data_IF_732863672676
#
_entry.id   IF_732863672676
#
_cell.length_a   1.000
_cell.length_b   1.000
_cell.length_c   1.000
_cell.angle_alpha   90.00
_cell.angle_beta   90.00
_cell.angle_gamma   90.00
#
_symmetry.space_group_name_H-M   'P 1'
#
loop_
_entity.id
_entity.type
_entity.pdbx_description
1 polymer ?
#
# COMPACT_ATOMS: atom_id res chain seq x y z
N UNK A 1 7.29 -2.96 38.18
CA UNK A 1 8.36 -3.38 37.40
C UNK A 1 8.54 -3.59 36.33
N UNK A 2 7.03 -4.01 35.64
CA UNK A 2 6.92 -4.73 34.12
C UNK A 2 6.82 -3.21 33.37
N UNK A 3 6.09 -2.39 33.64
CA UNK A 3 5.67 -0.90 32.90
C UNK A 3 6.39 0.18 33.09
N UNK A 4 7.27 0.10 33.86
CA UNK A 4 8.24 0.94 34.40
C UNK A 4 9.71 0.90 34.30
N UNK A 5 10.60 1.04 34.20
CA UNK A 5 10.12 2.44 32.91
C UNK A 5 9.92 2.13 31.36
N UNK A 6 9.77 2.78 30.91
CA UNK A 6 8.75 2.82 29.22
C UNK A 6 9.92 2.78 28.35
N UNK A 7 9.53 2.64 27.16
CA UNK A 7 10.88 2.88 26.06
C UNK A 7 10.84 4.48 25.45
N UNK A 8 9.39 4.53 25.12
CA UNK A 8 8.90 5.75 24.33
C UNK A 8 8.24 6.35 24.91
N UNK A 9 8.53 7.92 24.70
CA UNK A 9 7.39 8.96 25.26
C UNK A 9 7.48 9.72 23.74
N UNK A 10 6.04 10.02 23.63
CA UNK A 10 5.39 10.75 22.18
C UNK A 10 4.89 11.81 22.67
N UNK A 11 4.95 13.06 22.29
CA UNK A 11 4.73 14.66 22.91
C UNK A 11 4.43 15.80 21.61
N UNK A 12 3.87 16.78 22.17
CA UNK A 12 4.10 17.88 21.53
C UNK A 12 5.52 18.76 21.79
N UNK A 13 5.80 19.40 20.90
CA UNK A 13 7.01 20.24 21.54
C UNK A 13 6.75 21.13 22.52
N UNK A 14 5.21 21.09 22.49
CA UNK A 14 4.63 22.79 23.53
C UNK A 14 4.66 22.60 25.13
N UNK A 15 4.77 20.86 24.89
CA UNK A 15 4.75 20.51 26.43
C UNK A 15 5.97 19.92 27.21
N UNK A 16 7.10 20.06 26.97
CA UNK A 16 8.51 19.35 26.99
C UNK A 16 9.07 19.98 28.35
N UNK A 17 8.89 21.45 28.37
CA UNK A 17 9.14 22.10 29.61
C UNK A 17 8.42 21.90 30.81
N UNK A 18 6.92 21.60 30.56
CA UNK A 18 6.24 21.30 31.56
C UNK A 18 5.65 20.00 31.78
N UNK A 19 5.16 19.06 31.12
CA UNK A 19 5.02 18.21 31.11
C UNK A 19 6.55 17.07 31.19
N UNK A 20 7.41 17.16 29.82
CA UNK A 20 7.88 16.05 29.99
C UNK A 20 9.42 16.18 31.27
N UNK A 21 9.94 17.59 31.37
CA UNK A 21 10.74 17.96 32.29
C UNK A 21 10.08 17.16 33.91
N UNK A 22 8.95 16.99 34.14
CA UNK A 22 8.39 16.99 35.33
C UNK A 22 8.70 15.55 35.63
N UNK A 23 8.13 14.51 34.23
CA UNK A 23 8.04 13.24 34.06
C UNK A 23 9.30 12.85 34.69
N UNK A 24 10.52 13.32 33.98
CA UNK A 24 11.82 13.09 34.09
C UNK A 24 12.57 13.32 35.85
N UNK A 25 12.52 14.49 35.86
CA UNK A 25 13.11 14.51 37.37
C UNK A 25 12.26 14.13 38.55
N UNK A 26 11.10 13.88 38.35
CA UNK A 26 10.11 12.95 39.34
C UNK A 26 10.34 11.61 39.18
N UNK A 27 10.70 10.78 38.19
CA UNK A 27 11.41 9.42 37.52
C UNK A 27 12.58 9.59 38.75
N UNK A 28 13.44 9.82 38.48
CA UNK A 28 14.79 9.93 38.84
C UNK A 28 14.95 10.36 40.48
N UNK A 29 14.10 10.92 40.96
CA UNK A 29 13.82 11.62 42.36
C UNK A 29 13.03 10.26 43.13
N UNK A 30 11.85 9.90 42.49
CA UNK A 30 11.45 8.51 43.52
C UNK A 30 11.99 7.35 42.78
N UNK A 31 11.88 6.66 41.92
CA UNK A 31 13.03 5.82 41.26
C UNK A 31 14.56 5.53 41.18
N UNK A 32 14.91 6.38 41.22
CA UNK A 32 16.49 6.36 40.61
C UNK A 32 16.66 6.18 39.27
N UNK A 33 15.69 6.41 38.20
CA UNK A 33 15.67 5.65 37.11
C UNK A 33 15.20 6.99 36.21
N UNK A 34 15.28 6.82 34.88
CA UNK A 34 14.77 7.68 34.19
C UNK A 34 13.63 7.25 33.48
N UNK A 35 12.65 8.14 33.49
CA UNK A 35 11.57 7.17 32.95
C UNK A 35 11.03 6.73 31.42
N UNK A 36 11.81 7.00 30.48
CA UNK A 36 12.21 6.77 29.01
C UNK A 36 13.29 6.49 28.52
N UNK A 37 13.53 5.92 27.54
CA UNK A 37 14.63 5.91 27.03
C UNK A 37 14.59 6.86 25.50
N UNK A 38 13.33 7.36 24.90
CA UNK A 38 13.20 8.24 24.11
C UNK A 38 11.91 8.74 24.40
N UNK A 39 12.03 10.18 23.63
CA UNK A 39 11.31 11.39 23.39
C UNK A 39 11.16 11.75 21.57
N UNK A 40 10.02 11.02 21.56
CA UNK A 40 9.40 11.41 19.97
C UNK A 40 8.87 12.80 20.30
N UNK A 41 9.29 13.42 19.61
CA UNK A 41 8.19 14.81 19.61
C UNK A 41 7.64 14.88 18.37
N UNK A 42 6.41 15.75 18.10
CA UNK A 42 5.55 16.01 17.47
C UNK A 42 4.89 17.34 17.31
N UNK A 43 4.98 17.95 16.16
CA UNK A 43 4.35 18.59 15.63
C UNK A 43 2.89 19.40 16.10
N UNK A 44 2.31 20.48 16.08
CA UNK A 44 0.70 20.61 16.29
C UNK A 44 0.56 20.90 15.36
N UNK A 45 -1.19 20.35 14.89
CA UNK A 45 -2.07 20.81 14.48
C UNK A 45 -2.59 22.37 13.90
N UNK A 46 -2.68 22.76 12.85
CA UNK A 46 -2.83 24.15 12.45
C UNK A 46 -4.15 24.36 11.43
N UNK A 47 -5.12 25.45 11.95
CA UNK A 47 -5.93 25.61 10.88
C UNK A 47 -5.46 25.66 9.66
N UNK A 48 -6.19 25.96 8.57
CA UNK A 48 -5.95 25.91 6.95
C UNK A 48 -5.30 27.55 6.90
N UNK A 49 -5.12 27.93 7.44
CA UNK A 49 -4.48 29.31 7.83
C UNK A 49 -2.81 28.98 8.06
N UNK A 50 -2.76 28.25 8.92
CA UNK A 50 -1.44 27.99 9.23
C UNK A 50 -1.18 28.60 10.56
N UNK A 51 -3.00 28.78 11.26
CA UNK A 51 -2.60 29.79 12.88
C UNK A 51 -2.78 28.23 13.84
N UNK A 52 -2.12 28.91 15.11
CA UNK A 52 -2.12 27.99 16.25
C UNK A 52 -3.84 27.44 16.74
N UNK A 53 -4.63 26.61 16.89
CA UNK A 53 -5.94 26.08 17.03
C UNK A 53 -6.03 26.69 18.78
N UNK A 54 -6.93 27.66 18.70
CA UNK A 54 -7.07 27.72 20.18
C UNK A 54 -8.59 28.22 20.40
N UNK A 55 -9.01 28.16 21.96
CA UNK A 55 -10.66 28.57 22.08
C UNK A 55 -10.82 30.22 21.82
N UNK A 56 -10.26 31.02 22.17
CA UNK A 56 -10.31 32.47 21.90
C UNK A 56 -10.39 32.94 20.50
N UNK A 57 -10.07 32.02 19.88
CA UNK A 57 -9.82 32.24 18.19
C UNK A 57 -10.72 31.98 17.39
N UNK A 58 -11.88 30.45 18.27
CA UNK A 58 -13.07 29.94 17.94
C UNK A 58 -12.44 29.17 16.64
N UNK A 59 -10.61 29.11 15.94
CA UNK A 59 -10.63 28.36 14.97
C UNK A 59 -10.29 26.63 15.34
N UNK A 60 -11.12 26.21 16.29
CA UNK A 60 -10.26 24.88 16.86
C UNK A 60 -11.29 23.94 16.21
N UNK A 61 -10.66 22.76 15.62
CA UNK A 61 -11.68 21.72 14.72
C UNK A 61 -11.89 20.32 16.14
N UNK A 62 -13.20 20.10 15.66
CA UNK A 62 -13.78 19.49 17.13
C UNK A 62 -13.48 17.89 15.99
N UNK A 63 -12.07 17.10 16.19
CA UNK A 63 -12.10 15.66 15.91
C UNK A 63 -13.42 14.74 15.65
N UNK A 64 -14.40 14.83 17.31
CA UNK A 64 -15.63 14.10 16.38
C UNK A 64 -16.39 15.13 15.35
N UNK A 65 -16.61 15.86 15.17
CA UNK A 65 -17.50 15.95 13.97
C UNK A 65 -16.76 15.93 12.50
N UNK A 66 -15.00 15.60 12.74
CA UNK A 66 -14.96 14.74 11.49
C UNK A 66 -14.81 13.43 11.67
N UNK A 67 -14.31 12.79 12.36
CA UNK A 67 -15.20 11.63 12.49
C UNK A 67 -16.37 11.13 12.09
N UNK A 68 -17.44 11.65 12.53
CA UNK A 68 -18.13 11.52 11.91
C UNK A 68 -19.02 11.58 10.98
N UNK A 69 -18.64 12.56 9.52
CA UNK A 69 -18.57 13.21 8.83
C UNK A 69 -17.43 12.19 7.67
N UNK A 70 -16.18 11.91 7.67
CA UNK A 70 -15.26 10.77 7.24
C UNK A 70 -15.05 10.40 7.47
N UNK A 71 -15.18 9.61 9.22
CA UNK A 71 -14.90 7.82 9.84
C UNK A 71 -13.07 8.49 10.78
N UNK A 72 -13.17 7.41 11.58
CA UNK A 72 -11.80 7.40 12.17
C UNK A 72 -10.55 7.65 11.75
N UNK A 73 -10.25 6.59 10.83
CA UNK A 73 -9.38 6.20 10.22
C UNK A 73 -8.69 7.47 9.30
N UNK A 74 -9.78 7.45 8.52
CA UNK A 74 -9.66 8.49 7.66
C UNK A 74 -8.25 10.14 8.33
N UNK A 75 -9.37 10.36 9.43
CA UNK A 75 -8.84 11.40 10.47
C UNK A 75 -7.19 10.95 10.93
N UNK A 76 -7.42 9.83 11.39
CA UNK A 76 -5.63 9.12 12.20
C UNK A 76 -5.18 8.78 11.23
N UNK A 77 -5.03 8.19 10.08
CA UNK A 77 -4.35 8.72 8.34
C UNK A 77 -3.63 10.07 8.10
N UNK A 78 -4.50 10.63 8.18
CA UNK A 78 -4.35 12.55 7.79
C UNK A 78 -3.27 12.79 9.03
N UNK A 79 -3.31 12.24 10.07
CA UNK A 79 -2.91 13.41 11.31
C UNK A 79 -1.53 12.18 11.36
N UNK A 80 -0.88 10.95 10.22
CA UNK A 80 0.30 10.42 10.64
C UNK A 80 0.38 10.64 8.99
N UNK A 81 -0.12 10.46 7.58
CA UNK A 81 0.33 10.92 6.38
C UNK A 81 1.18 12.10 6.52
N UNK A 82 2.02 12.84 5.92
CA UNK A 82 3.62 13.81 5.63
C UNK A 82 3.78 14.65 7.28
N UNK A 83 3.49 13.52 8.01
CA UNK A 83 3.75 14.34 9.55
C UNK A 83 5.29 13.93 9.36
N UNK A 84 5.68 14.49 9.74
CA UNK A 84 7.50 14.61 10.03
C UNK A 84 7.73 15.31 11.47
N UNK A 85 8.91 14.65 12.54
CA UNK A 85 8.95 14.79 13.69
C UNK A 85 9.09 16.51 13.98
N UNK A 86 8.66 17.07 14.74
CA UNK A 86 9.10 18.64 15.37
C UNK A 86 8.37 19.32 14.43
N UNK A 87 7.54 19.13 13.58
CA UNK A 87 6.92 20.27 12.13
C UNK A 87 5.53 20.20 12.31
N UNK A 88 4.91 21.29 12.06
CA UNK A 88 3.39 21.50 12.19
C UNK A 88 2.90 20.78 11.14
N UNK A 89 1.29 20.68 11.24
CA UNK A 89 0.90 20.56 10.03
C UNK A 89 -0.14 21.51 9.91
N UNK A 90 -0.62 21.31 8.95
CA UNK A 90 -2.08 22.54 8.72
C UNK A 90 -3.19 20.95 8.18
N UNK A 91 -4.13 21.56 9.25
CA UNK A 91 -5.30 20.53 8.74
C UNK A 91 -6.00 20.93 7.21
N UNK A 92 -6.69 20.09 6.53
CA UNK A 92 -7.58 19.99 5.29
C UNK A 92 -8.45 18.87 5.21
N UNK A 93 -9.61 19.40 5.21
CA UNK A 93 -10.54 18.53 4.88
C UNK A 93 -10.48 17.38 3.13
N UNK A 94 -9.58 18.14 2.38
CA UNK A 94 -9.28 17.67 0.89
C UNK A 94 -8.61 16.57 1.44
N UNK A 95 -7.29 16.73 2.37
CA UNK A 95 -6.73 15.40 3.30
C UNK A 95 -7.66 13.97 3.29
N UNK A 96 -8.25 14.97 4.33
CA UNK A 96 -9.18 13.96 5.59
C UNK A 96 -10.39 12.79 4.33
N UNK A 97 -10.31 13.58 3.34
CA UNK A 97 -11.18 12.81 1.88
C UNK A 97 -10.52 12.22 0.77
N UNK A 98 -9.07 12.34 0.86
CA UNK A 98 -8.08 11.54 0.31
C UNK A 98 -7.94 10.10 0.83
N UNK A 99 -7.77 10.21 2.62
CA UNK A 99 -7.78 9.05 3.19
C UNK A 99 -9.56 8.07 3.17
N UNK A 100 -10.30 8.85 3.10
CA UNK A 100 -11.69 8.51 3.32
C UNK A 100 -11.46 7.76 1.77
N UNK A 101 -11.00 8.20 0.45
CA UNK A 101 -11.18 7.55 -0.51
C UNK A 101 -10.41 6.53 -0.52
N UNK A 102 -9.26 6.17 -0.03
CA UNK A 102 -8.25 5.17 -0.03
C UNK A 102 -8.98 4.08 0.86
N UNK A 103 -9.62 4.82 1.98
CA UNK A 103 -10.35 3.38 2.98
C UNK A 103 -11.99 2.68 2.32
N UNK A 104 -12.52 3.92 1.30
CA UNK A 104 -13.29 3.21 0.35
C UNK A 104 -12.52 1.99 -0.80
N UNK A 105 -11.17 2.26 -1.25
CA UNK A 105 -10.68 1.28 -2.11
C UNK A 105 -10.35 0.56 -1.42
N UNK A 106 -9.78 0.53 -0.64
CA UNK A 106 -9.18 -0.74 0.30
C UNK A 106 -10.76 -1.72 0.41
N UNK A 107 -11.54 -1.04 1.03
CA UNK A 107 -13.14 -1.91 1.08
C UNK A 107 -13.43 -2.60 -0.35
N UNK A 108 -13.74 -1.51 -1.08
CA UNK A 108 -14.14 -2.05 -2.30
C UNK A 108 -12.77 -3.42 -3.08
N UNK A 109 -11.59 -2.97 -2.82
CA UNK A 109 -10.88 -4.84 -3.31
C UNK A 109 -10.63 -5.53 -2.05
N UNK A 110 -11.23 -5.46 -1.09
CA UNK A 110 -11.51 -6.59 -0.21
C UNK A 110 -12.90 -7.70 -0.93
N UNK A 111 -14.18 -6.58 -0.95
CA UNK A 111 -14.64 -7.26 -0.86
C UNK A 111 -15.10 -8.26 -3.01
N UNK A 112 -14.37 -7.24 -2.96
CA UNK A 112 -13.69 -8.21 -4.64
C UNK A 112 -13.01 -9.27 -4.47
N UNK A 113 -11.91 -9.45 -3.82
CA UNK A 113 -11.13 -10.77 -3.06
C UNK A 113 -12.39 -11.80 -2.61
N UNK A 114 -12.56 -11.60 -1.99
CA UNK A 114 -13.81 -12.20 -0.97
C UNK A 114 -14.80 -12.69 -1.75
N UNK A 115 -15.39 -12.20 -2.79
CA UNK A 115 -16.89 -12.36 -3.98
C UNK A 115 -16.15 -13.31 -4.83
N UNK A 116 -14.71 -13.96 -4.76
CA UNK A 116 -14.37 -14.71 -5.87
C UNK A 116 -13.74 -15.59 -5.32
N UNK A 117 -13.91 -16.06 -3.95
CA UNK A 117 -13.75 -16.70 -3.10
C UNK A 117 -14.37 -18.44 -3.01
N UNK A 118 -14.68 -19.48 -3.18
CA UNK A 118 -15.22 -20.40 -3.32
C UNK A 118 -15.34 -20.52 -1.84
N UNK A 119 -16.61 -21.64 -1.79
CA UNK A 119 -16.96 -22.13 0.15
C UNK A 119 -15.97 -22.56 0.63
N UNK A 120 -15.45 -23.20 -0.13
CA UNK A 120 -14.07 -24.82 0.46
C UNK A 120 -12.69 -23.65 0.07
N UNK A 121 -12.75 -22.37 0.27
CA UNK A 121 -11.80 -21.93 -0.17
C UNK A 121 -10.42 -22.06 1.58
N UNK A 122 -9.27 -22.47 1.03
CA UNK A 122 -7.96 -23.21 2.10
C UNK A 122 -7.25 -21.72 2.03
N UNK A 123 -6.89 -20.76 2.77
CA UNK A 123 -5.80 -19.69 2.76
C UNK A 123 -4.48 -20.17 3.22
N UNK A 124 -3.62 -19.78 2.38
CA UNK A 124 -2.25 -20.21 2.22
C UNK A 124 -1.71 -20.00 0.82
N UNK A 125 -0.24 -19.76 0.56
CA UNK A 125 0.36 -19.57 -0.38
C UNK A 125 0.42 -21.14 -1.14
N UNK A 126 0.21 -20.59 -2.40
CA UNK A 126 0.16 -22.29 -3.33
C UNK A 126 1.93 -23.17 -3.28
N UNK A 127 2.25 -23.90 -4.17
CA UNK A 127 3.46 -24.23 -4.34
C UNK A 127 4.45 -23.29 -5.49
N UNK A 128 5.43 -22.90 -5.31
CA UNK A 128 5.92 -22.03 -5.71
C UNK A 128 6.09 -22.15 -7.80
N UNK A 129 5.62 -23.65 -7.83
CA UNK A 129 5.48 -24.09 -9.56
C UNK A 129 4.74 -23.32 -9.70
N UNK A 130 3.51 -22.89 -8.98
CA UNK A 130 2.31 -22.52 -9.92
C UNK A 130 2.11 -20.99 -9.87
N UNK A 131 3.13 -20.25 -8.92
CA UNK A 131 3.28 -18.90 -9.38
C UNK A 131 3.29 -18.25 -10.53
N UNK A 132 2.83 -17.95 -11.08
CA UNK A 132 3.34 -16.77 -12.47
C UNK A 132 4.06 -15.90 -11.82
N UNK A 133 4.40 -15.16 -12.93
CA UNK A 133 5.75 -14.25 -12.98
C UNK A 133 5.01 -12.91 -11.92
N UNK A 134 3.59 -12.90 -12.20
CA UNK A 134 2.82 -11.32 -11.39
C UNK A 134 2.65 -11.74 -9.97
N UNK A 135 2.66 -13.35 -9.86
CA UNK A 135 2.66 -13.85 -8.50
C UNK A 135 3.71 -13.27 -7.51
N UNK A 136 4.92 -13.79 -8.47
CA UNK A 136 6.19 -13.60 -7.87
C UNK A 136 6.10 -12.12 -7.56
N UNK A 137 6.41 -10.99 -8.62
CA UNK A 137 6.43 -9.83 -8.51
C UNK A 137 5.39 -8.81 -6.93
N UNK A 138 4.35 -9.60 -6.67
CA UNK A 138 3.41 -9.02 -6.07
C UNK A 138 3.70 -9.18 -4.62
N UNK A 139 4.77 -10.16 -4.69
CA UNK A 139 4.85 -11.09 -3.29
C UNK A 139 6.34 -10.67 -2.91
N UNK A 140 7.59 -10.19 -3.69
CA UNK A 140 8.89 -9.77 -3.59
C UNK A 140 8.52 -7.96 -2.77
N UNK A 141 7.33 -7.62 -3.65
CA UNK A 141 6.69 -6.03 -3.93
C UNK A 141 6.28 -6.04 -2.23
N UNK A 142 5.62 -7.24 -1.82
CA UNK A 142 5.45 -7.28 -0.51
C UNK A 142 6.30 -7.38 0.18
N UNK A 143 7.05 -7.63 0.40
CA UNK A 143 8.50 -7.71 1.08
C UNK A 143 9.22 -7.10 1.12
N UNK A 144 9.32 -6.21 0.26
CA UNK A 144 9.91 -4.60 0.10
C UNK A 144 9.31 -3.99 1.08
N UNK A 145 8.12 -3.54 0.87
CA UNK A 145 7.00 -2.27 1.53
C UNK A 145 7.34 -3.26 2.93
N UNK A 146 6.94 -4.30 3.15
CA UNK A 146 7.09 -4.65 4.60
C UNK A 146 8.90 -4.26 5.29
N UNK A 147 9.52 -4.55 4.82
CA UNK A 147 10.82 -4.41 4.89
C UNK A 147 11.24 -2.84 5.49
N UNK A 148 10.79 -1.67 4.42
CA UNK A 148 10.97 -0.55 4.09
C UNK A 148 10.16 0.44 5.67
N UNK A 149 8.73 -0.23 5.70
CA UNK A 149 7.74 -0.24 6.75
C UNK A 149 8.22 -0.09 7.87
N UNK A 150 9.19 -1.20 8.46
CA UNK A 150 9.51 -1.96 9.57
C UNK A 150 10.87 -0.87 9.94
N UNK A 151 11.72 -0.58 8.32
CA UNK A 151 13.33 0.47 8.80
C UNK A 151 12.59 1.63 9.26
N UNK A 152 10.83 2.43 8.72
CA UNK A 152 10.97 3.73 8.66
C UNK A 152 10.67 3.65 10.41
N UNK A 153 9.39 3.06 10.84
CA UNK A 153 9.26 2.57 12.00
C UNK A 153 10.26 2.51 13.13
N UNK A 154 10.71 1.97 12.99
CA UNK A 154 12.01 1.82 13.96
C UNK A 154 13.05 2.96 13.50
N UNK A 155 12.77 4.12 12.82
CA UNK A 155 13.68 5.36 12.83
C UNK A 155 12.56 6.53 13.54
N UNK A 156 11.51 5.97 13.64
CA UNK A 156 9.93 7.29 14.19
C UNK A 156 9.78 7.63 13.17
N UNK A 157 10.01 7.52 11.65
CA UNK A 157 9.43 8.10 10.67
C UNK A 157 8.63 7.42 10.06
N UNK A 158 7.03 7.55 11.03
CA UNK A 158 5.69 7.56 11.20
C UNK A 158 5.30 7.75 9.94
N UNK A 159 5.29 8.85 9.12
CA UNK A 159 4.79 9.50 7.71
C UNK A 159 5.26 8.26 6.72
N UNK A 160 6.45 8.14 6.61
CA UNK A 160 7.00 7.58 5.26
C UNK A 160 6.55 5.87 5.70
N UNK A 161 6.40 5.67 6.97
CA UNK A 161 6.14 4.05 7.05
C UNK A 161 4.32 4.03 6.30
N UNK A 162 3.78 4.91 6.67
CA UNK A 162 2.69 4.74 6.58
C UNK A 162 1.95 5.31 5.07
N UNK A 163 2.61 6.12 4.22
CA UNK A 163 2.64 6.42 2.69
C UNK A 163 3.24 4.93 2.03
N UNK A 164 4.47 4.25 2.21
CA UNK A 164 4.78 3.24 1.70
C UNK A 164 3.57 2.19 1.42
N UNK A 165 3.23 1.83 2.70
CA UNK A 165 2.02 1.06 2.77
C UNK A 165 0.69 1.38 2.06
N UNK A 166 0.21 2.47 2.21
CA UNK A 166 -0.55 2.90 1.10
C UNK A 166 -0.64 2.80 -0.11
N UNK A 167 1.02 3.49 -0.49
CA UNK A 167 1.06 3.42 -2.07
C UNK A 167 0.86 2.00 -2.31
N UNK A 168 1.41 0.77 -1.69
CA UNK A 168 1.88 -0.62 -1.76
C UNK A 168 0.08 -1.40 -2.11
N UNK A 169 -0.92 -0.40 -1.25
CA UNK A 169 -2.33 -1.21 -1.18
C UNK A 169 -2.82 -0.39 -2.45
N UNK A 170 -2.51 0.75 -2.67
CA UNK A 170 -3.11 1.68 -3.64
C UNK A 170 -2.77 1.38 -5.11
N UNK A 171 -1.76 1.64 -5.44
CA UNK A 171 -1.20 1.42 -6.49
C UNK A 171 -0.73 -0.20 -7.48
N UNK A 172 -0.33 -0.65 -6.38
CA UNK A 172 0.58 -1.75 -6.36
C UNK A 172 -0.32 -3.16 -6.66
N UNK A 173 -1.12 -2.85 -5.40
CA UNK A 173 -2.13 -4.26 -5.45
C UNK A 173 -4.07 -3.92 -6.12
N UNK A 174 -3.81 -2.66 -5.50
CA UNK A 174 -5.24 -2.46 -6.39
C UNK A 174 -5.46 -2.25 -7.68
N UNK A 175 -4.98 -1.12 -8.34
CA UNK A 175 -4.16 -0.49 -9.88
C UNK A 175 -3.87 -2.01 -10.69
N UNK A 176 -2.84 -2.67 -10.01
CA UNK A 176 -1.92 -3.75 -11.01
C UNK A 176 -2.44 -5.02 -10.80
N UNK A 177 -2.48 -5.45 -9.07
CA UNK A 177 -2.60 -7.15 -9.12
C UNK A 177 -3.46 -7.58 -9.33
N UNK A 178 -4.98 -6.71 -8.69
CA UNK A 178 -5.71 -6.87 -8.87
C UNK A 178 -6.41 -7.12 -10.39
N UNK A 179 -5.96 -6.27 -11.13
CA UNK A 179 -6.51 -6.16 -12.39
C UNK A 179 -5.84 -7.47 -13.26
N UNK A 180 -4.46 -7.49 -12.65
CA UNK A 180 -4.34 -9.05 -13.39
C UNK A 180 -4.73 -9.99 -13.04
N UNK A 181 -5.07 -10.03 -12.22
CA UNK A 181 -5.82 -11.55 -11.69
C UNK A 181 -6.97 -11.75 -12.41
N UNK A 182 -7.99 -10.67 -12.53
CA UNK A 182 -9.11 -10.85 -12.61
C UNK A 182 -9.06 -11.93 -14.23
N UNK A 183 -8.14 -12.00 -15.06
CA UNK A 183 -7.43 -12.72 -15.96
C UNK A 183 -7.83 -14.31 -15.96
N UNK A 184 -7.04 -14.54 -14.78
CA UNK A 184 -7.13 -16.00 -14.24
C UNK A 184 -8.35 -16.23 -13.66
N UNK A 185 -8.53 -15.67 -12.91
CA UNK A 185 -10.03 -15.82 -12.50
C UNK A 185 -11.47 -15.63 -13.15
N UNK A 186 -10.79 -15.16 -14.34
CA UNK A 186 -12.75 -15.45 -15.42
C UNK A 186 -11.91 -16.84 -16.26
N UNK A 187 -10.54 -17.25 -16.06
CA UNK A 187 -10.14 -18.56 -17.19
C UNK A 187 -10.70 -19.50 -16.68
N UNK A 188 -10.31 -20.55 -17.78
CA UNK A 188 -10.75 -21.63 -18.04
C UNK A 188 -9.78 -22.88 -16.90
N UNK A 189 -8.57 -21.98 -16.52
CA UNK A 189 -7.31 -22.98 -15.95
C UNK A 189 -7.85 -22.74 -14.56
N UNK A 190 -8.35 -24.06 -13.42
CA UNK A 190 -8.53 -23.72 -12.13
C UNK A 190 -7.80 -23.88 -11.19
N UNK A 191 -6.75 -24.06 -11.87
CA UNK A 191 -5.31 -24.44 -11.10
C UNK A 191 -4.60 -22.51 -11.21
N UNK A 192 -4.85 -21.73 -12.20
CA UNK A 192 -4.20 -21.00 -12.43
C UNK A 192 -4.99 -19.86 -11.51
N UNK A 193 -7.04 -19.78 -11.77
CA UNK A 193 -7.34 -19.36 -10.76
C UNK A 193 -7.27 -19.51 -9.12
N UNK A 194 -7.17 -20.59 -8.58
CA UNK A 194 -7.14 -20.93 -7.14
C UNK A 194 -5.22 -20.41 -6.72
N UNK A 195 -4.43 -20.15 -7.54
CA UNK A 195 -3.45 -19.67 -6.98
C UNK A 195 -3.61 -18.34 -7.07
N UNK A 196 -4.30 -17.82 -7.78
CA UNK A 196 -4.09 -16.48 -7.96
C UNK A 196 -5.42 -15.83 -6.89
N UNK A 197 -6.24 -16.43 -6.32
CA UNK A 197 -6.75 -16.35 -5.38
C UNK A 197 -5.82 -16.59 -4.01
N UNK A 198 -5.23 -17.42 -3.77
CA UNK A 198 -3.91 -17.91 -2.20
C UNK A 198 -3.44 -16.70 -2.68
N UNK A 199 -2.96 -15.98 -3.61
CA UNK A 199 -1.92 -15.00 -3.10
C UNK A 199 -2.91 -13.66 -3.33
N UNK A 200 -3.85 -13.08 -3.58
CA UNK A 200 -4.63 -12.26 -3.72
C UNK A 200 -5.32 -12.28 -1.77
N UNK A 201 -5.57 -13.32 -1.31
CA UNK A 201 -5.49 -13.39 0.03
C UNK A 201 -4.68 -13.32 1.23
N UNK A 202 -3.48 -14.19 0.82
CA UNK A 202 -2.34 -13.97 1.33
C UNK A 202 -2.28 -12.20 1.42
N UNK A 203 -1.61 -11.60 -0.01
CA UNK A 203 -1.08 -10.24 0.15
C UNK A 203 -2.00 -9.36 0.70
N UNK A 204 -3.54 -9.11 0.89
CA UNK A 204 -4.47 -8.75 1.29
C UNK A 204 -3.99 -9.17 3.10
N UNK A 205 -4.44 -10.09 3.35
CA UNK A 205 -3.75 -10.14 4.81
C UNK A 205 -2.61 -9.62 5.67
N UNK A 206 -1.19 -9.52 4.67
CA UNK A 206 -0.27 -9.09 5.68
C UNK A 206 -0.21 -7.33 5.13
N UNK A 207 -1.15 -7.02 3.93
CA UNK A 207 -0.93 -5.30 3.53
C UNK A 207 -1.83 -4.94 4.78
N UNK A 208 -2.96 -5.60 5.43
CA UNK A 208 -3.99 -5.53 6.57
C UNK A 208 -3.24 -5.15 7.75
N UNK A 209 -2.31 -6.11 8.03
CA UNK A 209 -1.16 -6.05 8.96
C UNK A 209 -0.94 -4.80 9.39
N UNK A 210 0.06 -4.77 8.05
CA UNK A 210 0.85 -3.45 7.93
C UNK A 210 0.41 -2.02 8.07
N UNK A 211 -0.93 -2.04 7.67
CA UNK A 211 -1.69 -0.72 7.45
C UNK A 211 -2.49 -0.52 9.49
N UNK A 212 -2.71 -2.03 9.82
CA UNK A 212 -3.83 -1.74 11.07
C UNK A 212 -2.79 -0.87 12.12
N UNK A 213 -1.66 -0.41 12.35
CA UNK A 213 -1.14 0.55 13.32
C UNK A 213 -2.08 1.63 12.94
N UNK A 214 -1.97 2.08 11.69
CA UNK A 214 -2.58 3.65 10.86
C UNK A 214 -4.31 3.59 10.81
N UNK A 215 -4.63 2.53 10.83
CA UNK A 215 -6.08 2.35 10.86
C UNK A 215 -6.78 1.11 10.73
N UNK A 216 -6.95 1.01 12.57
CA UNK A 216 -6.99 0.00 13.03
C UNK A 216 -8.69 -0.35 12.81
N UNK A 217 -9.94 0.42 12.59
CA UNK A 217 -11.06 0.19 12.43
C UNK A 217 -11.41 -0.45 11.21
N UNK A 218 -11.10 0.14 9.59
CA UNK A 218 -11.79 -1.15 8.69
C UNK A 218 -10.36 -2.47 8.59
N UNK A 219 -9.45 -1.96 9.10
CA UNK A 219 -8.14 -3.20 9.12
C UNK A 219 -8.80 -4.87 9.91
N UNK A 220 -9.30 -3.86 10.73
CA UNK A 220 -10.14 -5.41 11.43
C UNK A 220 -11.46 -5.91 10.99
N UNK A 221 -12.14 -4.88 10.77
CA UNK A 221 -13.40 -5.49 9.99
C UNK A 221 -13.25 -5.92 8.72
N UNK A 222 -11.98 -5.53 7.54
CA UNK A 222 -11.62 -6.51 6.67
C UNK A 222 -11.10 -8.13 7.07
N UNK A 223 -10.46 -8.24 7.94
CA UNK A 223 -9.63 -9.23 8.78
C UNK A 223 -10.60 -9.89 8.95
N UNK A 224 -11.28 -9.79 9.97
CA UNK A 224 -11.95 -11.00 10.50
C UNK A 224 -13.18 -11.18 9.16
N UNK A 225 -13.56 -11.02 8.42
CA UNK A 225 -13.98 -11.32 7.06
C UNK A 225 -13.25 -11.93 6.42
N UNK A 226 -11.93 -12.45 5.87
CA UNK A 226 -10.99 -13.25 5.68
C UNK A 226 -11.19 -14.43 5.93
N UNK A 227 -11.04 -15.67 5.25
CA UNK A 227 -10.78 -17.01 5.53
C UNK A 227 -9.65 -17.23 6.42
N UNK A 228 -9.79 -17.87 7.47
CA UNK A 228 -8.49 -18.02 7.89
C UNK A 228 -8.12 -17.18 9.12
N UNK A 229 -8.84 -16.34 9.24
CA UNK A 229 -8.20 -15.45 10.41
C UNK A 229 -8.40 -15.24 12.08
N UNK A 230 -7.57 -14.69 12.80
CA UNK A 230 -7.95 -15.07 13.88
C UNK A 230 -8.86 -14.17 14.59
N UNK A 231 -9.30 -14.32 16.33
CA UNK A 231 -9.90 -13.64 16.65
C UNK A 231 -9.72 -12.16 16.68
N UNK A 232 -8.58 -11.35 16.54
CA UNK A 232 -8.56 -10.51 15.75
C UNK A 232 -6.80 -10.28 15.51
N UNK A 233 -6.66 -9.32 14.61
CA UNK A 233 -5.40 -8.39 14.21
C UNK A 233 -4.05 -7.96 14.71
N UNK A 234 -4.85 -8.04 16.01
CA UNK A 234 -4.15 -7.09 16.87
C UNK A 234 -2.88 -8.20 17.42
N UNK A 235 -3.68 -9.48 17.93
CA UNK A 235 -2.68 -10.25 18.17
C UNK A 235 -1.83 -11.00 17.27
N UNK A 236 -1.87 -10.38 15.85
CA UNK A 236 -0.76 -11.06 15.08
C UNK A 236 0.47 -10.60 14.67
N UNK A 237 1.58 -11.63 14.31
CA UNK A 237 2.71 -11.21 14.47
C UNK A 237 3.01 -9.73 12.74
N UNK A 238 3.65 -9.07 13.41
CA UNK A 238 4.67 -8.03 12.35
C UNK A 238 5.28 -8.35 11.17
N UNK A 239 4.41 -8.19 10.07
CA UNK A 239 5.10 -8.91 8.72
C UNK A 239 6.10 -8.34 8.18
N UNK A 240 6.99 -7.59 9.03
CA UNK A 240 8.18 -6.56 8.79
C UNK A 240 8.82 -7.72 9.40
N UNK A 241 8.68 -8.98 10.13
CA UNK A 241 9.73 -9.71 10.72
C UNK A 241 9.64 -11.06 9.99
N UNK A 242 8.83 -10.97 9.24
CA UNK A 242 9.10 -12.63 8.39
C UNK A 242 10.36 -12.48 7.30
N UNK A 243 10.47 -13.79 6.94
CA UNK A 243 11.96 -13.67 6.09
C UNK A 243 11.01 -13.91 4.79
N UNK A 244 10.47 -12.84 3.94
CA UNK A 244 9.51 -13.35 2.60
C UNK A 244 11.10 -13.68 1.79
N UNK A 245 10.17 -14.23 0.99
CA UNK A 245 11.26 -14.59 -0.51
C UNK A 245 11.23 -13.67 -1.57
N UNK A 246 11.91 -12.83 -2.40
CA UNK A 246 12.39 -12.42 -3.31
C UNK A 246 12.56 -12.99 -4.53
N UNK A 247 12.16 -12.77 -6.01
CA UNK A 247 12.30 -13.20 -7.19
C UNK A 247 12.71 -12.28 -8.18
N UNK A 248 14.14 -11.78 -7.76
CA UNK A 248 14.38 -10.61 -8.71
C UNK A 248 14.51 -10.25 -9.81
N UNK A 249 15.22 -11.38 -10.48
CA UNK A 249 14.52 -11.64 -11.98
C UNK A 249 13.28 -11.69 -12.75
N UNK A 250 11.91 -11.98 -11.81
CA UNK A 250 10.86 -12.25 -12.46
C UNK A 250 10.40 -10.65 -11.89
N UNK A 251 10.77 -10.70 -10.87
CA UNK A 251 10.47 -8.87 -10.67
C UNK A 251 11.02 -7.35 -11.81
N UNK A 252 12.25 -8.03 -12.07
CA UNK A 252 12.75 -6.85 -13.08
C UNK A 252 12.24 -7.15 -14.59
N UNK A 253 11.88 -8.29 -14.88
CA UNK A 253 11.26 -8.80 -16.25
C UNK A 253 9.86 -8.11 -16.49
N UNK A 254 8.88 -8.22 -15.13
CA UNK A 254 7.68 -7.71 -15.07
C UNK A 254 7.61 -6.02 -14.49
N UNK A 255 8.38 -5.29 -14.31
CA UNK A 255 8.61 -3.90 -13.87
C UNK A 255 8.76 -3.50 -15.80
N UNK A 256 9.69 -4.19 -16.28
CA UNK A 256 9.71 -3.68 -17.86
C UNK A 256 8.62 -4.06 -18.58
N UNK A 257 7.55 -5.04 -18.35
CA UNK A 257 6.48 -5.38 -18.82
C UNK A 257 5.53 -3.81 -18.75
N UNK A 258 5.82 -3.70 -17.13
CA UNK A 258 4.41 -2.57 -16.90
C UNK A 258 5.16 -1.36 -17.41
N UNK A 259 6.00 -1.17 -17.24
CA UNK A 259 6.90 0.43 -17.58
C UNK A 259 6.36 0.73 -19.70
N UNK A 260 6.46 -0.72 -20.65
CA UNK A 260 6.13 -0.75 -21.40
C UNK A 260 4.59 -0.85 -21.65
N UNK A 261 3.53 -1.07 -20.24
CA UNK A 261 2.35 -0.91 -20.98
C UNK A 261 2.24 0.49 -20.68
N UNK A 262 2.83 1.12 -19.49
CA UNK A 262 2.35 2.37 -19.05
C UNK A 262 2.81 3.66 -20.37
N UNK A 263 3.83 3.28 -21.19
CA UNK A 263 4.46 4.04 -22.27
C UNK A 263 3.00 3.99 -23.22
N UNK A 264 3.13 2.60 -23.62
CA UNK A 264 1.48 2.53 -24.65
C UNK A 264 0.83 3.31 -24.45
N UNK A 265 -0.26 3.18 -22.89
CA UNK A 265 -1.18 4.29 -22.52
C UNK A 265 -0.96 5.76 -22.68
N UNK A 266 0.13 6.03 -21.94
CA UNK A 266 0.46 7.34 -22.89
C UNK A 266 0.02 7.78 -23.70
N UNK A 267 1.31 7.53 -24.69
CA UNK A 267 0.89 7.33 -26.34
C UNK A 267 -0.45 7.17 -26.77
N UNK A 268 -0.94 6.39 -26.45
CA UNK A 268 -2.77 6.15 -26.90
C UNK A 268 -3.35 7.26 -26.22
N UNK A 269 -3.14 7.81 -25.04
CA UNK A 269 -3.71 8.87 -24.53
C UNK A 269 -3.54 10.23 -24.63
N UNK A 270 -2.07 10.79 -25.58
CA UNK A 270 -1.90 11.53 -26.38
C UNK A 270 -2.89 11.87 -27.25
N UNK A 271 -2.67 10.47 -28.40
CA UNK A 271 -3.30 10.28 -29.55
C UNK A 271 -4.80 10.43 -29.49
N UNK A 272 -5.41 10.84 -28.01
CA UNK A 272 -6.76 10.61 -28.16
C UNK A 272 -7.68 9.40 -28.87
N UNK A 273 -6.41 7.50 -28.85
CA UNK A 273 -7.42 6.82 -28.68
C UNK A 273 -8.23 5.66 -28.59
N UNK A 274 -9.40 6.28 -27.79
CA UNK A 274 -10.17 5.30 -27.62
C UNK A 274 -9.49 3.53 -26.81
N UNK A 275 -9.86 3.50 -25.91
CA UNK A 275 -9.46 2.27 -25.14
C UNK A 275 -10.33 0.94 -26.07
N UNK A 276 -10.90 0.88 -26.43
CA UNK A 276 -12.14 0.52 -26.99
C UNK A 276 -11.54 -0.44 -28.32
N UNK A 277 -10.51 0.30 -29.09
CA UNK A 277 -9.96 0.47 -30.22
C UNK A 277 -8.51 -0.53 -30.01
N UNK A 278 -8.37 -1.91 -30.36
CA UNK A 278 -7.50 -2.63 -30.04
C UNK A 278 -6.25 -2.22 -31.43
N UNK A 279 -5.22 -2.45 -31.11
CA UNK A 279 -4.38 -2.23 -32.36
C UNK A 279 -3.30 -3.44 -32.55
N UNK A 280 -2.62 -3.68 -33.10
CA UNK A 280 -1.48 -4.47 -33.43
C UNK A 280 0.08 -4.16 -32.38
N UNK A 281 -0.02 -4.93 -32.17
CA UNK A 281 1.58 -4.11 -31.40
C UNK A 281 2.60 -5.15 -31.81
N UNK A 282 3.87 -4.24 -32.51
CA UNK A 282 4.70 -4.97 -32.56
C UNK A 282 6.58 -4.80 -31.91
N UNK A 283 7.16 -5.30 -30.48
CA UNK A 283 7.55 -4.80 -29.61
C UNK A 283 9.35 -5.41 -30.41
N UNK A 284 10.32 -4.55 -30.76
CA UNK A 284 11.61 -5.17 -31.09
C UNK A 284 12.39 -4.80 -29.75
N UNK A 285 13.23 -5.57 -29.70
CA UNK A 285 14.02 -5.67 -28.36
C UNK A 285 15.27 -6.79 -27.96
N UNK A 286 16.21 -6.54 -27.88
CA UNK A 286 17.39 -7.60 -27.70
C UNK A 286 16.78 -8.77 -26.77
N UNK A 287 15.99 -8.84 -25.65
CA UNK A 287 15.75 -8.91 -24.62
C UNK A 287 14.37 -9.66 -24.99
N UNK A 288 13.79 -10.18 -25.80
CA UNK A 288 12.04 -11.20 -25.84
C UNK A 288 11.65 -11.57 -24.76
N UNK A 289 12.46 -12.82 -23.95
CA UNK A 289 11.96 -13.65 -23.43
C UNK A 289 10.99 -12.89 -22.06
N UNK A 290 10.98 -11.76 -21.45
CA UNK A 290 10.21 -11.01 -20.66
C UNK A 290 8.84 -10.68 -21.29
N UNK A 291 8.53 -10.32 -22.78
CA UNK A 291 7.81 -9.73 -23.49
C UNK A 291 7.18 -10.92 -24.34
N UNK A 292 7.92 -12.27 -24.42
CA UNK A 292 7.27 -13.31 -24.86
C UNK A 292 6.24 -14.13 -23.56
N UNK A 293 6.68 -14.26 -22.41
CA UNK A 293 6.97 -14.75 -21.31
C UNK A 293 5.00 -13.38 -20.98
N UNK A 294 5.49 -12.77 -20.79
CA UNK A 294 3.86 -11.20 -20.43
C UNK A 294 3.17 -10.96 -21.89
N UNK A 295 3.33 -11.44 -23.15
CA UNK A 295 2.21 -11.16 -23.74
C UNK A 295 0.69 -11.38 -23.86
N UNK A 296 0.23 -12.37 -22.90
CA UNK A 296 -1.03 -12.14 -22.02
C UNK A 296 -1.13 -10.62 -21.84
N UNK A 297 -0.60 -10.22 -20.73
CA UNK A 297 -0.41 -8.71 -19.66
C UNK A 297 -0.68 -7.60 -21.00
N UNK A 298 0.36 -7.86 -21.89
CA UNK A 298 0.44 -6.48 -23.04
C UNK A 298 -0.93 -6.79 -23.61
N UNK A 299 -1.20 -7.72 -24.10
CA UNK A 299 -2.49 -7.88 -24.83
C UNK A 299 -3.55 -7.28 -24.29
N UNK A 300 -3.51 -7.53 -22.75
CA UNK A 300 -4.56 -7.00 -22.00
C UNK A 300 -4.77 -5.06 -21.82
N UNK A 301 -3.69 -5.45 -21.56
CA UNK A 301 -3.10 -3.73 -20.54
C UNK A 301 -2.82 -3.07 -21.71
N UNK A 302 -1.98 -3.24 -22.38
CA UNK A 302 -1.83 -2.05 -23.72
C UNK A 302 -3.15 -2.00 -24.87
N UNK A 303 -4.18 -2.69 -24.66
CA UNK A 303 -5.12 -2.87 -25.88
C UNK A 303 -4.88 -3.44 -27.16
N UNK A 304 -3.86 -4.79 -27.35
CA UNK A 304 -3.70 -5.49 -28.42
C UNK A 304 -4.34 -6.30 -29.06
N UNK A 305 -4.50 -6.32 -29.75
CA UNK A 305 -5.30 -7.50 -30.87
C UNK A 305 -3.97 -8.60 -30.71
N UNK A 306 -3.05 -8.39 -31.18
CA UNK A 306 -1.84 -9.37 -31.39
C UNK A 306 -0.22 -8.80 -31.12
N UNK A 307 0.16 -9.40 -30.10
CA UNK A 307 2.09 -8.93 -30.03
C UNK A 307 2.81 -9.36 -30.58
N UNK A 308 3.66 -9.06 -31.65
CA UNK A 308 5.22 -9.60 -32.17
C UNK A 308 5.82 -8.99 -31.36
N UNK A 309 6.75 -10.05 -30.76
CA UNK A 309 8.11 -9.85 -29.96
C UNK A 309 9.02 -10.34 -31.25
N UNK A 310 10.40 -9.64 -31.52
CA UNK A 310 11.10 -9.48 -32.07
C UNK A 310 12.76 -8.62 -31.88
N UNK A 311 13.61 -9.58 -32.39
CA UNK A 311 15.22 -8.84 -32.26
C UNK A 311 15.13 -7.55 -33.40
N UNK A 312 14.46 -7.56 -34.41
CA UNK A 312 14.49 -6.32 -35.66
C UNK A 312 13.27 -6.82 -36.21
N UNK A 313 12.71 -5.75 -36.60
CA UNK A 313 11.11 -5.40 -37.48
C UNK A 313 11.82 -5.40 -38.82
N UNK A 314 11.35 -6.10 -39.60
CA UNK A 314 11.51 -5.96 -41.00
C UNK A 314 10.67 -5.48 -41.62
N UNK A 315 9.22 -5.48 -41.16
CA UNK A 315 8.19 -5.08 -42.16
C UNK A 315 7.95 -3.64 -42.25
N UNK A 316 6.40 -2.96 -42.97
CA UNK A 316 6.93 -1.63 -43.29
C UNK A 316 6.12 -1.42 -42.17
N UNK A 317 6.59 0.11 -41.52
CA UNK A 317 6.20 0.57 -40.26
C UNK A 317 5.10 1.68 -40.92
N UNK A 318 4.46 1.50 -41.94
CA UNK A 318 3.38 3.11 -42.59
C UNK A 318 2.46 2.53 -41.73
N UNK A 319 1.82 3.52 -41.40
CA UNK A 319 0.62 3.68 -39.67
C UNK A 319 1.00 3.37 -38.38
N UNK A 320 2.17 2.83 -38.52
CA UNK A 320 3.00 2.62 -37.21
C UNK A 320 2.95 3.73 -36.45
N UNK A 321 3.16 3.96 -34.73
CA UNK A 321 3.50 4.92 -33.91
C UNK A 321 4.80 4.08 -33.19
N UNK A 322 5.84 4.85 -33.32
CA UNK A 322 6.96 4.61 -32.21
C UNK A 322 6.44 5.32 -30.56
N UNK A 323 6.71 4.10 -29.38
CA UNK A 323 6.67 4.05 -28.45
C UNK A 323 8.19 4.21 -27.90
N UNK A 324 9.10 4.91 -27.94
CA UNK A 324 10.19 4.94 -27.19
C UNK A 324 10.61 4.69 -25.55
#
# INVERSE_FOLDING_TARGET
NYFYPTNTLVTGYDIIGFWVSRMIFSGLAYTGKAPFDTVLIHGIVRDSQGRKMSKSLGNGIDPLEVIEQYGADALRMMLIIGSTAGNDMRYSDEKVLACRNFANKLWNASRFVQMNLPEDFEPGLPEESLLDMSDKWILSELAKVAAEATANLDKYELGLAAEKVENFIWEVYCDWYIEICKTRLNGEDAAAADAARKVLVYVLDKALKLLHPFMPFITEEIYQALPGSAETIMNEKWPGDENMKVWAEDCADFEKLMDYIKAVRAMRAEMNVHPAKKTSMVIETASPAAFEKGGAYLARFAFATDVTVTAKYEGSTDGMVNVA
#
